data_IF_353167237990
#
_entry.id   IF_353167237990
#
_cell.length_a   1.000
_cell.length_b   1.000
_cell.length_c   1.000
_cell.angle_alpha   90.00
_cell.angle_beta   90.00
_cell.angle_gamma   90.00
#
_symmetry.space_group_name_H-M   'P 1'
#
loop_
_entity.id
_entity.type
_entity.pdbx_description
1 polymer ?
#
# COMPACT_ATOMS: atom_id res chain seq x y z
N UNK A 1 -18.84 -57.18 -50.50
CA UNK A 1 -19.23 -55.98 -51.06
C UNK A 1 -17.98 -54.67 -50.28
N UNK A 2 -17.31 -54.19 -51.11
CA UNK A 2 -16.15 -53.23 -50.64
C UNK A 2 -15.28 -53.28 -49.06
N UNK A 3 -14.31 -53.06 -48.99
CA UNK A 3 -13.06 -52.74 -49.03
C UNK A 3 -13.49 -51.08 -47.50
N UNK A 4 -11.88 -50.58 -47.17
CA UNK A 4 -10.56 -50.82 -46.86
C UNK A 4 -10.53 -50.02 -45.87
N UNK A 5 -9.50 -49.98 -45.04
CA UNK A 5 -8.17 -49.31 -45.00
C UNK A 5 -7.64 -47.90 -45.48
N UNK A 6 -7.33 -47.02 -44.23
CA UNK A 6 -5.98 -46.56 -43.62
C UNK A 6 -5.43 -45.80 -42.59
N UNK A 7 -4.38 -45.22 -42.01
CA UNK A 7 -3.35 -44.54 -41.55
C UNK A 7 -4.38 -43.45 -41.00
N UNK A 8 -3.00 -42.41 -39.82
CA UNK A 8 -2.44 -42.96 -39.10
C UNK A 8 -1.58 -41.57 -38.71
N UNK A 9 -0.50 -41.86 -37.67
CA UNK A 9 0.41 -40.64 -37.29
C UNK A 9 0.28 -39.21 -36.95
N UNK A 10 0.70 -39.21 -35.74
CA UNK A 10 1.99 -39.10 -34.79
C UNK A 10 2.51 -38.62 -33.63
N UNK A 11 3.23 -39.50 -33.26
CA UNK A 11 3.65 -39.69 -31.90
C UNK A 11 5.03 -38.33 -31.16
N UNK A 12 4.88 -38.01 -30.34
CA UNK A 12 6.43 -37.03 -29.94
C UNK A 12 6.69 -36.40 -28.63
N UNK A 13 7.05 -37.83 -27.68
CA UNK A 13 7.83 -38.08 -26.31
C UNK A 13 8.89 -37.09 -26.63
N UNK A 14 9.07 -36.66 -25.23
CA UNK A 14 10.64 -36.56 -24.74
C UNK A 14 10.05 -36.31 -22.67
N UNK A 15 10.57 -37.03 -22.47
CA UNK A 15 10.91 -37.56 -21.20
C UNK A 15 11.96 -36.52 -20.18
N UNK A 16 11.76 -35.72 -19.73
CA UNK A 16 12.98 -35.57 -18.68
C UNK A 16 12.99 -35.65 -17.21
N UNK A 17 13.93 -37.21 -17.59
CA UNK A 17 14.33 -37.32 -15.76
C UNK A 17 14.91 -36.70 -15.71
N UNK A 18 15.14 -36.31 -14.32
CA UNK A 18 15.92 -35.62 -13.35
C UNK A 18 16.06 -36.51 -11.82
N UNK A 19 17.18 -37.20 -11.44
CA UNK A 19 17.51 -38.48 -10.44
C UNK A 19 17.17 -37.49 -9.01
N UNK A 20 16.55 -38.29 -8.26
CA UNK A 20 16.45 -38.58 -6.88
C UNK A 20 17.46 -39.01 -5.83
N UNK A 21 18.93 -38.24 -6.06
CA UNK A 21 19.82 -38.67 -5.34
C UNK A 21 19.55 -38.89 -3.63
N UNK A 22 19.67 -39.93 -2.80
CA UNK A 22 19.33 -39.79 -1.77
C UNK A 22 20.92 -40.03 -1.23
N UNK A 23 21.01 -39.16 -0.22
CA UNK A 23 22.13 -39.63 0.92
C UNK A 23 21.80 -39.66 2.15
N UNK A 24 21.54 -40.82 2.95
CA UNK A 24 21.44 -41.37 4.09
C UNK A 24 23.19 -41.93 4.67
N UNK A 25 23.29 -41.01 5.78
CA UNK A 25 24.00 -41.38 6.73
C UNK A 25 23.88 -40.78 8.06
N UNK A 26 23.99 -41.48 9.60
CA UNK A 26 24.13 -41.70 10.87
C UNK A 26 23.52 -40.08 11.33
N UNK A 27 23.33 -40.44 12.59
CA UNK A 27 23.10 -40.27 13.66
C UNK A 27 24.38 -40.31 14.73
N UNK A 28 24.94 -39.93 15.14
CA UNK A 28 25.45 -39.63 16.70
C UNK A 28 25.07 -38.34 17.67
N UNK A 29 25.14 -39.08 19.09
CA UNK A 29 24.60 -37.68 19.79
C UNK A 29 26.19 -37.10 20.78
N UNK A 30 26.54 -36.00 21.47
CA UNK A 30 27.07 -35.99 22.05
C UNK A 30 28.48 -34.91 22.34
N UNK A 31 28.42 -33.53 22.56
CA UNK A 31 29.49 -33.31 23.51
C UNK A 31 29.47 -32.09 24.23
N UNK A 32 29.41 -31.97 25.45
CA UNK A 32 29.15 -30.51 26.04
C UNK A 32 30.53 -29.76 25.84
N UNK A 33 30.30 -28.53 26.07
CA UNK A 33 30.93 -27.36 26.76
C UNK A 33 32.56 -26.99 26.33
N UNK A 34 32.40 -26.05 25.33
CA UNK A 34 33.63 -24.97 26.58
C UNK A 34 33.07 -23.40 25.91
N UNK A 35 33.07 -22.79 26.39
CA UNK A 35 33.21 -21.20 26.77
C UNK A 35 34.45 -20.65 25.83
N UNK A 36 34.45 -20.17 25.35
CA UNK A 36 35.49 -18.76 24.72
C UNK A 36 35.25 -17.18 23.86
N UNK A 37 35.16 -16.70 24.81
CA UNK A 37 34.50 -15.14 24.34
C UNK A 37 35.32 -14.55 22.98
N UNK A 38 34.83 -13.66 22.59
CA UNK A 38 35.26 -12.26 21.68
C UNK A 38 35.24 -12.64 20.09
N UNK A 39 35.24 -11.45 19.57
CA UNK A 39 34.66 -10.25 19.24
C UNK A 39 34.76 -10.17 17.58
N UNK A 40 33.58 -9.36 17.53
CA UNK A 40 33.32 -9.08 15.82
C UNK A 40 34.04 -8.16 15.17
N UNK A 41 34.72 -8.82 13.88
CA UNK A 41 35.69 -8.54 13.46
C UNK A 41 34.64 -7.53 11.47
N UNK A 42 34.51 -6.33 11.37
CA UNK A 42 33.60 -5.89 10.53
C UNK A 42 34.64 -6.34 8.90
N UNK A 43 33.98 -6.75 8.01
CA UNK A 43 34.57 -7.00 6.53
C UNK A 43 35.18 -5.15 6.01
N UNK A 44 36.28 -5.65 6.40
CA UNK A 44 36.94 -4.31 5.90
C UNK A 44 37.17 -4.71 4.26
N UNK A 45 36.79 -4.09 3.67
CA UNK A 45 37.35 -4.25 1.91
C UNK A 45 38.38 -4.07 1.43
N UNK A 46 39.33 -4.72 1.57
CA UNK A 46 40.93 -4.82 1.46
C UNK A 46 40.40 -4.82 -0.44
N UNK A 47 40.32 -3.21 -0.68
CA UNK A 47 41.25 -4.36 -2.66
C UNK A 47 42.36 -4.27 -3.04
N UNK A 48 42.54 -5.40 -3.78
CA UNK A 48 43.47 -6.27 -4.54
C UNK A 48 44.31 -5.42 -5.46
N UNK A 49 45.46 -4.97 -5.04
CA UNK A 49 46.46 -3.89 -5.68
C UNK A 49 46.79 -5.27 -6.33
N UNK A 50 46.59 -5.57 -7.64
CA UNK A 50 47.12 -6.21 -8.76
C UNK A 50 48.43 -5.28 -9.36
N UNK A 51 49.83 -6.11 -8.93
CA UNK A 51 51.11 -5.66 -9.47
C UNK A 51 50.91 -5.79 -10.60
N UNK A 52 51.34 -4.72 -11.55
CA UNK A 52 51.52 -5.04 -12.95
C UNK A 52 52.77 -4.83 -12.90
N UNK A 53 53.75 -6.17 -13.33
CA UNK A 53 54.77 -6.50 -13.49
C UNK A 53 55.64 -5.79 -14.56
N UNK A 54 56.44 -4.75 -14.65
CA UNK A 54 57.21 -3.88 -16.01
C UNK A 54 58.60 -5.30 -16.64
N UNK A 55 58.08 -5.62 -18.21
CA UNK A 55 59.15 -6.26 -18.30
C UNK A 55 59.57 -5.20 -19.33
N UNK A 56 60.46 -4.30 -19.31
CA UNK A 56 61.57 -3.48 -20.22
C UNK A 56 62.45 -4.49 -20.60
N UNK A 57 61.43 -4.38 -22.08
CA UNK A 57 63.09 -4.37 -23.51
C UNK A 57 62.54 -3.12 -24.40
N UNK A 58 63.47 -2.73 -24.72
CA UNK A 58 64.00 -1.85 -25.84
C UNK A 58 62.95 -0.58 -25.96
N UNK A 59 64.04 0.64 -25.92
CA UNK A 59 63.64 1.88 -26.92
C UNK A 59 62.52 2.53 -26.75
N UNK A 60 61.59 3.72 -26.30
CA UNK A 60 61.36 4.99 -27.19
C UNK A 60 60.11 5.27 -26.52
N UNK A 61 59.88 6.86 -26.02
CA UNK A 61 58.86 7.60 -25.46
C UNK A 61 58.06 6.96 -24.50
N UNK A 62 58.51 7.44 -23.23
CA UNK A 62 58.15 7.67 -21.86
C UNK A 62 56.78 8.35 -22.37
N UNK A 63 55.35 8.09 -22.59
CA UNK A 63 54.63 8.82 -22.34
C UNK A 63 53.86 8.63 -20.85
N UNK A 64 54.00 10.19 -20.35
CA UNK A 64 53.20 10.08 -18.87
C UNK A 64 51.99 9.91 -18.78
N UNK A 65 51.28 8.69 -18.45
CA UNK A 65 50.10 8.41 -17.98
C UNK A 65 50.31 9.12 -16.76
N UNK A 66 49.72 9.96 -16.42
CA UNK A 66 49.03 10.98 -15.23
C UNK A 66 47.85 9.79 -14.65
N UNK A 67 48.00 8.97 -13.60
CA UNK A 67 47.41 8.40 -12.95
C UNK A 67 46.43 9.32 -12.10
N UNK A 68 45.30 10.16 -13.28
CA UNK A 68 44.42 10.73 -12.67
C UNK A 68 43.29 9.89 -12.01
N UNK A 69 43.85 9.67 -9.93
CA UNK A 69 43.68 9.86 -8.85
C UNK A 69 42.34 10.19 -8.55
N UNK A 70 41.65 11.10 -9.40
CA UNK A 70 40.37 11.62 -9.51
C UNK A 70 39.54 10.32 -9.49
N UNK A 71 39.27 9.50 -8.18
CA UNK A 71 38.31 8.70 -7.81
C UNK A 71 37.41 9.16 -8.36
N UNK A 72 36.65 8.49 -8.84
CA UNK A 72 34.77 8.87 -9.39
C UNK A 72 34.38 9.10 -7.97
N UNK A 73 34.31 9.93 -7.78
CA UNK A 73 32.80 10.40 -6.39
C UNK A 73 31.99 9.96 -7.36
N UNK A 74 31.30 9.18 -7.36
CA UNK A 74 30.38 8.87 -7.38
C UNK A 74 29.33 9.40 -6.83
N UNK A 75 28.48 9.69 -8.07
CA UNK A 75 27.67 10.72 -8.25
C UNK A 75 26.54 10.50 -7.85
N UNK A 76 25.92 9.44 -7.63
CA UNK A 76 25.13 8.49 -6.89
C UNK A 76 25.28 8.67 -5.16
N UNK A 77 26.92 9.10 -4.53
CA UNK A 77 26.91 9.22 -3.30
C UNK A 77 26.96 11.02 -3.26
N UNK A 78 26.92 11.52 -4.23
CA UNK A 78 27.02 13.12 -4.34
C UNK A 78 25.28 13.26 -3.64
N UNK A 79 24.61 13.00 -4.56
CA UNK A 79 22.87 12.77 -4.81
C UNK A 79 22.15 12.70 -3.15
N UNK A 80 22.99 11.64 -2.80
CA UNK A 80 22.56 10.63 -1.39
C UNK A 80 22.56 11.36 -0.35
N UNK A 81 24.22 11.96 -0.33
CA UNK A 81 24.89 13.35 0.47
C UNK A 81 23.80 14.61 0.69
N UNK A 82 23.47 14.96 -0.58
CA UNK A 82 22.61 16.26 -0.81
C UNK A 82 20.96 15.89 -0.84
N UNK A 83 21.11 15.15 -0.16
CA UNK A 83 19.20 14.16 0.20
C UNK A 83 19.20 14.14 1.36
N UNK A 84 20.54 14.29 2.39
CA UNK A 84 20.80 13.55 3.77
C UNK A 84 20.45 15.04 4.64
N UNK A 85 20.03 15.28 5.32
CA UNK A 85 20.20 16.09 7.01
C UNK A 85 21.05 16.18 7.40
N UNK A 86 21.15 14.93 7.63
CA UNK A 86 22.87 14.77 8.56
C UNK A 86 24.10 15.16 7.79
N UNK A 87 24.04 15.12 6.65
CA UNK A 87 25.38 15.62 5.74
C UNK A 87 25.33 16.80 5.58
N UNK A 88 26.65 17.57 6.10
CA UNK A 88 26.85 19.25 5.08
C UNK A 88 26.26 19.82 4.16
N UNK A 89 26.73 18.46 2.73
CA UNK A 89 25.82 18.98 1.51
C UNK A 89 24.62 19.28 1.38
N UNK A 90 23.80 18.52 2.10
CA UNK A 90 22.26 19.25 2.22
C UNK A 90 22.24 20.76 2.18
N UNK A 91 23.02 20.91 3.61
CA UNK A 91 22.55 22.50 4.00
C UNK A 91 23.27 23.59 2.82
N UNK A 92 24.28 23.17 2.34
CA UNK A 92 24.96 23.84 1.95
C UNK A 92 23.62 23.75 0.32
N UNK A 93 22.87 22.59 0.16
CA UNK A 93 22.46 22.92 -1.20
C UNK A 93 21.37 24.28 -1.21
N UNK A 94 20.19 23.93 0.43
CA UNK A 94 19.69 25.02 0.81
C UNK A 94 19.85 26.31 0.86
N UNK A 95 21.63 26.36 0.18
CA UNK A 95 21.66 27.97 0.29
C UNK A 95 22.17 28.34 1.74
N UNK A 96 23.01 27.34 3.28
CA UNK A 96 22.90 27.80 3.65
C UNK A 96 24.89 27.08 4.47
N UNK A 97 25.43 27.84 4.60
CA UNK A 97 27.14 27.77 4.69
C UNK A 97 27.77 26.79 5.88
N UNK A 98 26.54 26.02 6.39
CA UNK A 98 26.27 25.42 7.94
C UNK A 98 25.35 25.00 8.53
N UNK A 99 24.79 23.87 8.95
CA UNK A 99 23.65 23.55 9.84
C UNK A 99 23.25 24.12 10.56
N UNK A 100 21.75 24.68 10.16
CA UNK A 100 21.36 25.58 11.64
C UNK A 100 21.31 25.27 12.69
N UNK A 101 21.01 25.66 14.01
CA UNK A 101 20.73 25.30 15.58
C UNK A 101 19.66 24.40 15.91
N UNK A 102 18.67 24.05 14.93
CA UNK A 102 17.63 23.21 14.87
C UNK A 102 17.64 22.20 13.83
N UNK A 103 19.13 22.00 13.61
CA UNK A 103 19.11 21.10 12.49
C UNK A 103 19.40 19.71 12.89
N UNK A 104 18.82 19.11 14.28
CA UNK A 104 18.46 17.92 14.80
C UNK A 104 17.07 17.88 14.47
N UNK A 105 16.75 18.68 14.99
CA UNK A 105 15.11 18.82 14.99
C UNK A 105 14.70 18.38 13.39
N UNK A 106 15.26 18.83 12.46
CA UNK A 106 14.80 18.49 11.28
C UNK A 106 15.06 16.86 10.61
N UNK A 107 16.36 16.60 11.09
CA UNK A 107 16.31 15.23 10.87
C UNK A 107 15.69 13.86 11.77
N UNK A 108 15.31 14.55 12.82
CA UNK A 108 14.47 13.57 13.55
C UNK A 108 12.80 13.50 13.05
N UNK A 109 12.74 14.82 12.44
CA UNK A 109 11.01 14.74 11.58
C UNK A 109 11.44 14.13 10.20
N UNK A 110 12.32 13.93 9.93
CA UNK A 110 12.66 13.87 7.83
C UNK A 110 13.00 11.79 9.10
N UNK A 111 13.42 11.57 9.60
CA UNK A 111 12.66 10.00 10.13
C UNK A 111 11.79 9.88 10.63
N UNK A 112 11.16 10.38 11.49
CA UNK A 112 9.51 9.92 11.68
C UNK A 112 8.79 10.37 10.71
N UNK A 113 9.09 10.94 9.70
CA UNK A 113 8.46 11.03 8.24
C UNK A 113 9.12 9.56 7.51
N UNK A 114 10.19 9.34 7.50
CA UNK A 114 10.04 8.20 6.50
C UNK A 114 9.99 6.64 7.01
N UNK A 115 10.02 6.74 8.66
CA UNK A 115 9.48 5.70 9.18
C UNK A 115 7.64 5.51 8.65
N UNK A 116 6.81 6.78 9.52
CA UNK A 116 5.76 6.44 8.85
C UNK A 116 5.84 5.81 7.00
N UNK A 117 6.31 6.52 6.41
CA UNK A 117 6.49 6.21 4.93
C UNK A 117 6.25 5.10 5.14
N UNK A 118 7.44 4.28 5.38
CA UNK A 118 7.72 2.91 4.92
C UNK A 118 6.35 2.16 5.51
N UNK A 119 5.92 2.36 7.02
CA UNK A 119 5.10 1.61 7.35
C UNK A 119 3.51 1.81 6.72
N UNK A 120 3.13 3.08 5.83
CA UNK A 120 2.01 3.48 5.35
C UNK A 120 2.14 2.61 4.20
N UNK A 121 3.64 2.90 3.23
CA UNK A 121 3.17 1.85 2.08
C UNK A 121 3.40 -0.02 2.32
N UNK A 122 3.86 -0.20 3.38
CA UNK A 122 3.99 -1.68 3.56
C UNK A 122 2.47 -2.23 4.00
N UNK A 123 1.54 -0.58 4.59
CA UNK A 123 0.17 -1.29 5.30
C UNK A 123 -0.39 -1.41 3.58
N UNK A 124 -0.36 -0.43 2.74
CA UNK A 124 -0.52 0.06 1.96
C UNK A 124 -0.91 -1.08 0.18
N UNK A 125 0.39 -2.02 1.00
CA UNK A 125 0.89 -2.96 -0.35
C UNK A 125 0.11 -3.94 -0.21
N UNK A 126 -0.33 -4.40 -1.73
CA UNK A 126 -1.22 -5.71 -1.60
C UNK A 126 -0.01 -6.88 -2.23
N UNK A 127 -0.19 -8.23 -1.69
CA UNK A 127 0.39 -9.10 -2.54
C UNK A 127 -0.04 -9.44 -3.63
N UNK A 128 0.64 -9.89 -4.44
CA UNK A 128 0.29 -10.67 -6.08
C UNK A 128 -1.16 -11.22 -5.80
N UNK A 129 -0.84 -12.07 -5.14
CA UNK A 129 -2.41 -12.59 -4.61
C UNK A 129 -3.59 -12.03 -4.73
N UNK A 130 -3.78 -11.41 -3.75
CA UNK A 130 -4.31 -10.48 -3.23
C UNK A 130 -5.01 -9.54 -4.55
N UNK A 131 -4.18 -8.97 -5.53
CA UNK A 131 -4.79 -8.29 -6.85
C UNK A 131 -4.92 -9.19 -7.68
N UNK A 132 -4.59 -10.57 -7.91
CA UNK A 132 -5.24 -11.60 -8.78
C UNK A 132 -6.65 -12.64 -8.68
N UNK A 133 -6.85 -12.09 -6.94
CA UNK A 133 -8.00 -12.49 -6.29
C UNK A 133 -8.85 -11.48 -6.60
N UNK A 134 -8.29 -9.98 -6.33
CA UNK A 134 -9.18 -8.56 -6.77
C UNK A 134 -10.16 -8.87 -7.95
N UNK A 135 -8.95 -9.15 -8.92
CA UNK A 135 -8.98 -9.16 -10.52
C UNK A 135 -10.19 -10.38 -10.66
N UNK A 136 -10.43 -11.37 -10.20
CA UNK A 136 -10.91 -12.51 -10.23
C UNK A 136 -12.64 -11.85 -9.97
N UNK A 137 -12.70 -11.56 -8.94
CA UNK A 137 -13.66 -11.23 -8.00
C UNK A 137 -14.36 -9.81 -9.08
N UNK A 138 -13.56 -9.06 -9.07
CA UNK A 138 -13.90 -7.90 -10.76
C UNK A 138 -14.81 -8.38 -11.61
N UNK A 139 -14.55 -9.44 -12.15
CA UNK A 139 -14.90 -9.76 -13.66
C UNK A 139 -16.10 -10.75 -13.08
N UNK A 140 -16.17 -11.60 -12.28
CA UNK A 140 -17.63 -12.22 -11.71
C UNK A 140 -18.66 -11.46 -11.09
N UNK A 141 -18.31 -10.04 -10.64
CA UNK A 141 -19.07 -9.53 -9.98
C UNK A 141 -19.69 -8.14 -11.76
N UNK A 142 -18.81 -8.05 -12.43
CA UNK A 142 -19.29 -7.55 -14.41
C UNK A 142 -19.81 -8.28 -15.04
N UNK A 143 -19.73 -9.91 -14.83
CA UNK A 143 -20.10 -10.55 -15.36
C UNK A 143 -21.82 -10.92 -15.14
N UNK A 144 -22.11 -10.95 -13.59
CA UNK A 144 -22.97 -10.91 -13.03
C UNK A 144 -24.21 -9.42 -13.40
N UNK A 145 -23.26 -8.37 -13.38
CA UNK A 145 -23.65 -7.23 -13.75
C UNK A 145 -24.47 -7.22 -14.91
N UNK A 146 -23.95 -7.87 -16.40
CA UNK A 146 -24.01 -7.37 -17.66
C UNK A 146 -25.12 -8.80 -17.85
N UNK A 147 -24.81 -9.82 -17.33
CA UNK A 147 -26.23 -10.84 -17.29
C UNK A 147 -27.35 -10.67 -16.91
N UNK A 148 -27.64 -9.88 -15.65
CA UNK A 148 -28.50 -9.49 -15.36
C UNK A 148 -29.44 -8.03 -15.47
N UNK A 149 -28.54 -6.78 -15.99
CA UNK A 149 -29.21 -5.23 -16.59
C UNK A 149 -28.50 -5.28 -17.64
N UNK A 150 -28.53 -6.32 -18.80
CA UNK A 150 -28.21 -6.35 -19.88
C UNK A 150 -26.61 -5.82 -20.20
N UNK A 151 -26.06 -5.72 -21.27
CA UNK A 151 -24.60 -5.63 -21.81
C UNK A 151 -24.41 -4.28 -22.20
N UNK A 152 -24.76 -2.91 -21.61
CA UNK A 152 -24.79 -2.24 -21.71
C UNK A 152 -24.23 -1.61 -20.40
N UNK A 153 -24.91 -2.26 -19.67
CA UNK A 153 -24.53 -1.83 -18.20
C UNK A 153 -22.77 -1.65 -17.96
N UNK A 154 -22.36 -0.80 -17.53
CA UNK A 154 -21.19 -0.98 -16.75
C UNK A 154 -20.62 -0.75 -15.60
N UNK A 155 -19.31 -1.94 -15.25
CA UNK A 155 -19.06 -1.67 -13.77
C UNK A 155 -18.29 -0.75 -13.52
N UNK A 156 -17.85 0.43 -12.40
CA UNK A 156 -17.19 0.85 -12.10
C UNK A 156 -16.29 0.72 -10.90
N UNK A 157 -15.16 0.68 -10.56
CA UNK A 157 -14.38 0.40 -9.28
C UNK A 157 -14.43 1.96 -8.65
N UNK A 158 -14.62 1.84 -7.60
CA UNK A 158 -15.35 2.84 -6.57
C UNK A 158 -14.87 3.40 -5.33
N UNK A 159 -14.70 4.06 -4.16
CA UNK A 159 -14.32 3.82 -2.58
C UNK A 159 -12.98 4.33 -3.06
N UNK A 160 -12.36 3.45 -2.14
CA UNK A 160 -11.38 4.23 -1.44
C UNK A 160 -10.28 3.43 -2.58
N UNK A 161 -10.12 2.42 -2.91
CA UNK A 161 -9.27 1.75 -4.30
C UNK A 161 -9.60 2.86 -5.37
N UNK A 162 -10.53 3.07 -5.81
CA UNK A 162 -10.29 4.54 -7.33
C UNK A 162 -10.01 5.13 -6.92
N UNK A 163 -9.87 5.80 -5.11
CA UNK A 163 -9.46 7.06 -4.88
C UNK A 163 -7.57 6.76 -4.46
N UNK A 164 -7.27 5.78 -4.53
CA UNK A 164 -5.65 5.02 -4.24
C UNK A 164 -5.63 5.82 -2.93
N UNK A 165 -6.70 5.55 -1.26
CA UNK A 165 -6.49 6.13 -0.05
C UNK A 165 -7.04 4.95 0.84
N UNK A 166 -6.90 3.84 -0.15
CA UNK A 166 -7.05 2.48 0.35
C UNK A 166 -5.97 1.74 1.30
N UNK A 167 -6.27 0.94 2.24
CA UNK A 167 -4.88 -0.24 2.92
C UNK A 167 -5.00 -1.49 2.37
N UNK A 168 -4.60 -2.18 2.52
CA UNK A 168 -4.32 -3.88 1.90
C UNK A 168 -5.89 -4.51 2.25
N UNK A 169 -6.21 -4.35 3.08
CA UNK A 169 -7.24 -4.86 3.87
C UNK A 169 -8.70 -4.18 3.34
N UNK A 170 -8.89 -3.40 2.33
CA UNK A 170 -10.00 -2.70 2.28
C UNK A 170 -10.65 -3.41 1.39
N UNK A 171 -12.17 -3.25 1.66
CA UNK A 171 -13.01 -3.56 1.05
C UNK A 171 -12.94 -3.20 -1.11
N UNK A 172 -13.62 -3.60 -1.62
CA UNK A 172 -13.95 -3.43 -3.16
C UNK A 172 -14.79 -2.94 -2.97
N UNK A 173 -15.33 -1.77 -3.40
CA UNK A 173 -16.55 -0.59 -3.86
C UNK A 173 -16.68 -0.41 -5.09
N UNK A 174 -17.66 -0.94 -5.25
CA UNK A 174 -17.94 -1.05 -7.25
C UNK A 174 -19.09 -0.58 -7.23
N UNK A 175 -19.22 0.53 -8.21
CA UNK A 175 -20.41 1.49 -8.50
C UNK A 175 -20.84 0.82 -10.39
N UNK A 176 -22.12 0.58 -10.58
CA UNK A 176 -22.80 0.18 -11.72
C UNK A 176 -23.65 1.10 -12.27
N UNK A 177 -23.20 1.56 -13.56
CA UNK A 177 -23.70 2.54 -14.43
C UNK A 177 -24.48 1.73 -15.32
N UNK A 178 -26.15 2.03 -15.52
CA UNK A 178 -26.70 2.21 -16.79
C UNK A 178 -27.31 3.02 -17.55
N UNK A 179 -27.95 2.92 -18.39
CA UNK A 179 -28.71 4.22 -19.08
C UNK A 179 -30.26 4.13 -18.50
N UNK A 180 -31.01 3.06 -17.84
CA UNK A 180 -31.94 3.41 -17.20
C UNK A 180 -31.94 3.22 -15.86
N UNK A 181 -32.91 3.35 -14.81
CA UNK A 181 -33.46 3.33 -13.50
C UNK A 181 -33.56 1.97 -12.68
N UNK A 182 -32.62 1.20 -12.44
CA UNK A 182 -32.46 -0.06 -11.92
C UNK A 182 -33.55 -0.01 -10.92
N UNK A 183 -34.44 -1.25 -11.19
CA UNK A 183 -36.11 -1.52 -10.32
C UNK A 183 -35.50 -2.53 -9.18
N UNK A 184 -36.43 -2.33 -7.97
CA UNK A 184 -36.27 -3.51 -7.12
C UNK A 184 -35.85 -5.51 -7.67
N UNK A 185 -36.58 -5.36 -8.51
CA UNK A 185 -36.57 -6.99 -9.28
C UNK A 185 -35.20 -6.85 -10.39
N UNK A 186 -34.80 -5.90 -10.70
CA UNK A 186 -33.59 -5.87 -11.47
C UNK A 186 -32.72 -6.10 -10.05
N UNK A 187 -32.21 -5.36 -9.10
CA UNK A 187 -31.59 -6.01 -8.22
C UNK A 187 -32.00 -7.55 -7.85
N UNK A 188 -33.07 -7.98 -7.88
CA UNK A 188 -33.36 -9.45 -7.42
C UNK A 188 -32.44 -10.02 -8.55
N UNK A 189 -32.64 -9.84 -9.57
CA UNK A 189 -32.39 -10.60 -10.76
C UNK A 189 -30.54 -10.44 -10.24
N UNK A 190 -30.04 -9.56 -10.54
CA UNK A 190 -28.70 -9.14 -10.16
C UNK A 190 -27.84 -9.92 -9.11
N UNK A 191 -28.79 -10.09 -7.78
CA UNK A 191 -28.52 -11.08 -6.81
C UNK A 191 -28.62 -12.29 -6.78
N UNK A 192 -29.23 -12.77 -7.84
CA UNK A 192 -29.52 -14.59 -8.31
C UNK A 192 -28.40 -14.58 -9.41
N UNK A 193 -27.70 -13.96 -10.17
CA UNK A 193 -26.74 -13.80 -10.94
C UNK A 193 -25.34 -13.77 -9.98
N UNK A 194 -25.85 -13.19 -8.99
CA UNK A 194 -24.58 -12.97 -7.83
C UNK A 194 -24.42 -13.81 -7.60
N UNK A 195 -25.13 -14.94 -7.15
CA UNK A 195 -25.36 -15.88 -5.71
C UNK A 195 -24.84 -17.24 -6.89
N UNK A 196 -24.85 -17.08 -8.00
CA UNK A 196 -24.30 -18.45 -8.87
C UNK A 196 -22.53 -18.29 -8.73
N UNK A 197 -21.86 -17.24 -8.64
CA UNK A 197 -20.16 -17.73 -8.16
C UNK A 197 -19.94 -17.07 -6.71
N UNK A 198 -20.94 -16.31 -5.97
CA UNK A 198 -20.49 -16.35 -4.61
C UNK A 198 -21.91 -17.10 -3.48
N UNK A 199 -22.06 -18.48 -3.42
CA UNK A 199 -23.16 -18.94 -3.04
C UNK A 199 -23.52 -19.03 -1.48
N UNK A 200 -24.31 -18.29 -0.72
CA UNK A 200 -24.25 -18.30 0.22
C UNK A 200 -24.02 -17.03 0.85
N UNK A 201 -23.43 -15.99 -0.03
CA UNK A 201 -22.14 -15.15 0.64
C UNK A 201 -22.80 -13.43 0.24
N UNK A 202 -24.14 -13.19 -0.21
CA UNK A 202 -24.79 -12.21 -0.72
C UNK A 202 -26.06 -11.90 0.37
N UNK A 203 -25.60 -10.28 0.44
CA UNK A 203 -26.48 -9.97 1.56
C UNK A 203 -26.82 -8.48 0.68
N UNK A 204 -28.17 -8.53 1.56
CA UNK A 204 -28.45 -6.75 0.89
C UNK A 204 -28.83 -5.89 2.41
N UNK A 205 -27.98 -4.93 2.95
CA UNK A 205 -28.00 -3.86 4.16
C UNK A 205 -29.34 -3.03 3.61
N UNK A 206 -29.24 -2.95 4.91
CA UNK A 206 -30.87 -1.49 4.94
C UNK A 206 -31.19 -0.63 3.91
N UNK A 207 -29.62 -0.45 3.86
CA UNK A 207 -29.70 0.75 2.91
C UNK A 207 -29.23 0.20 1.11
N UNK A 208 -29.96 -0.70 0.91
CA UNK A 208 -30.02 -1.22 -0.47
C UNK A 208 -29.24 -1.81 -1.32
N UNK A 209 -27.59 -1.61 -0.72
CA UNK A 209 -26.15 -1.81 -1.07
C UNK A 209 -25.90 -3.00 -1.20
N UNK A 210 -25.93 -4.03 -2.18
CA UNK A 210 -25.55 -5.48 -2.05
C UNK A 210 -24.10 -5.79 -1.93
N UNK A 211 -24.00 -6.94 -1.00
CA UNK A 211 -22.54 -6.99 -0.46
C UNK A 211 -22.12 -8.39 -0.59
N UNK A 212 -21.01 -9.02 -1.28
CA UNK A 212 -20.78 -10.72 -1.16
C UNK A 212 -19.79 -10.71 -0.66
N UNK A 213 -18.99 -11.46 -0.37
CA UNK A 213 -18.02 -11.95 0.07
C UNK A 213 -17.07 -12.81 -0.62
N UNK A 214 -15.82 -12.30 -1.17
CA UNK A 214 -15.29 -12.59 -2.36
C UNK A 214 -13.84 -13.26 -1.69
N UNK A 215 -13.13 -13.81 -2.95
CA UNK A 215 -11.83 -14.36 -2.49
C UNK A 215 -10.87 -12.68 -1.92
N UNK A 216 -11.38 -11.81 -2.52
CA UNK A 216 -10.50 -10.23 -1.99
C UNK A 216 -10.96 -9.70 -0.80
N UNK A 217 -12.33 -10.25 -0.05
CA UNK A 217 -12.67 -9.17 0.57
C UNK A 217 -13.73 -9.09 0.80
N UNK A 218 -14.68 -8.18 1.51
CA UNK A 218 -16.06 -7.89 0.95
C UNK A 218 -15.96 -6.86 -0.12
N UNK A 219 -17.44 -7.38 -0.88
CA UNK A 219 -17.33 -6.56 -2.27
C UNK A 219 -18.57 -5.51 -1.92
N UNK A 220 -18.71 -4.29 -2.00
CA UNK A 220 -19.38 -3.65 -2.02
C UNK A 220 -20.29 -2.98 -2.90
N UNK A 221 -21.49 -3.87 -3.75
CA UNK A 221 -22.30 -3.11 -5.45
C UNK A 221 -22.82 -1.99 -4.94
N UNK A 222 -23.35 -0.91 -5.77
CA UNK A 222 -23.99 0.40 -5.70
C UNK A 222 -24.42 0.73 -7.09
N UNK A 223 -25.57 1.02 -7.27
CA UNK A 223 -26.31 1.25 -8.47
C UNK A 223 -26.36 3.01 -8.66
N UNK A 224 -25.70 3.24 -9.59
CA UNK A 224 -25.61 4.67 -10.18
C UNK A 224 -27.33 5.61 -10.01
N UNK A 225 -28.02 4.65 -10.47
CA UNK A 225 -29.59 4.98 -10.77
C UNK A 225 -30.88 4.01 -10.45
N UNK A 226 -30.98 4.24 -9.18
CA UNK A 226 -31.85 2.73 -8.61
C UNK A 226 -33.20 4.12 -7.82
N UNK A 227 -34.25 2.94 -8.22
CA UNK A 227 -35.53 3.58 -7.11
C UNK A 227 -36.05 3.17 -6.11
N UNK A 228 -35.17 2.01 -5.55
CA UNK A 228 -35.17 1.52 -4.12
C UNK A 228 -34.36 2.09 -3.25
N UNK A 229 -33.19 2.41 -3.44
CA UNK A 229 -32.76 3.63 -2.63
C UNK A 229 -33.66 4.73 -1.21
N UNK A 230 -33.37 4.52 -0.31
CA UNK A 230 -34.14 5.26 0.75
C UNK A 230 -33.22 6.16 0.61
N UNK A 231 -33.85 7.46 1.57
CA UNK A 231 -32.90 8.62 1.77
C UNK A 231 -31.37 8.57 1.80
N UNK A 232 -31.09 7.82 2.56
CA UNK A 232 -30.33 7.55 3.28
C UNK A 232 -28.96 6.93 2.05
N UNK A 233 -29.90 5.87 1.29
CA UNK A 233 -28.97 5.29 0.73
C UNK A 233 -28.79 6.15 -0.75
N UNK A 234 -29.55 7.41 -0.85
CA UNK A 234 -29.17 8.10 -2.19
C UNK A 234 -27.93 8.90 -1.79
N UNK A 235 -27.89 9.88 -0.73
CA UNK A 235 -26.69 9.80 0.03
C UNK A 235 -25.37 9.57 -0.14
N UNK A 236 -25.27 8.02 0.04
CA UNK A 236 -24.31 7.15 -0.20
C UNK A 236 -24.02 7.13 -1.77
N UNK A 237 -24.90 7.20 -2.61
CA UNK A 237 -24.67 7.10 -3.95
C UNK A 237 -24.28 8.64 -4.49
N UNK A 238 -24.47 9.68 -3.81
CA UNK A 238 -24.26 10.77 -3.95
C UNK A 238 -22.68 11.56 -3.22
N UNK A 239 -22.52 10.19 -2.07
CA UNK A 239 -21.27 10.95 -1.02
C UNK A 239 -20.05 10.59 -2.15
N UNK A 240 -19.77 11.56 -2.74
CA UNK A 240 -18.50 11.88 -3.77
C UNK A 240 -17.77 13.29 -3.99
N UNK A 241 -17.43 13.48 -3.00
CA UNK A 241 -16.93 15.08 -2.73
C UNK A 241 -15.27 15.33 -2.23
N UNK A 242 -14.70 14.54 -1.85
CA UNK A 242 -13.46 14.23 -1.65
C UNK A 242 -12.58 13.64 -2.91
N UNK A 243 -12.85 14.62 -3.84
CA UNK A 243 -11.84 13.86 -4.69
C UNK A 243 -10.33 13.77 -4.65
N UNK A 244 -10.03 12.98 -3.83
CA UNK A 244 -8.52 12.85 -3.61
C UNK A 244 -7.43 12.24 -5.34
N UNK A 245 -8.09 12.18 -6.18
CA UNK A 245 -7.91 11.95 -8.07
C UNK A 245 -6.78 12.98 -8.30
N UNK A 246 -5.73 12.52 -8.55
CA UNK A 246 -4.60 13.26 -9.20
C UNK A 246 -3.49 14.60 -7.15
N UNK A 247 -4.17 13.90 -6.68
CA UNK A 247 -3.47 14.38 -5.09
C UNK A 247 -2.67 13.51 -4.23
N UNK A 248 -1.89 13.07 -4.45
CA UNK A 248 -0.55 12.08 -3.85
C UNK A 248 -0.45 12.51 -2.52
N UNK A 249 -0.57 13.80 -2.33
CA UNK A 249 0.31 13.93 -0.85
C UNK A 249 -0.94 13.61 -0.12
N UNK A 250 -2.69 14.27 -0.44
CA UNK A 250 -3.74 13.78 0.51
C UNK A 250 -4.10 12.07 0.32
N UNK A 251 -4.07 11.63 -0.69
CA UNK A 251 -3.97 10.18 -0.80
C UNK A 251 -3.24 9.55 -0.01
N UNK A 252 -1.99 9.77 0.69
CA UNK A 252 -1.04 9.38 1.61
C UNK A 252 -1.27 9.75 2.95
N UNK A 253 -1.53 10.92 3.31
CA UNK A 253 -2.15 10.92 4.46
C UNK A 253 -3.64 10.73 4.68
N UNK A 254 -4.35 10.61 3.68
CA UNK A 254 -5.61 9.35 3.95
C UNK A 254 -5.18 8.13 4.55
N UNK A 255 -4.60 7.64 4.09
CA UNK A 255 -3.48 6.05 4.36
C UNK A 255 -2.95 6.31 5.76
N UNK A 256 -2.21 7.17 5.99
CA UNK A 256 -2.05 7.45 7.13
C UNK A 256 -2.85 7.39 8.20
N UNK A 257 -3.44 8.79 8.31
CA UNK A 257 -4.38 8.73 9.26
C UNK A 257 -5.33 7.45 9.60
N UNK A 258 -5.53 6.49 8.20
CA UNK A 258 -6.69 5.61 8.74
C UNK A 258 -5.19 4.32 9.60
N UNK A 259 -4.30 3.90 8.93
CA UNK A 259 -3.43 3.39 9.26
C UNK A 259 -3.52 3.55 11.21
N UNK A 260 -3.32 4.85 11.07
CA UNK A 260 -2.79 5.39 12.72
C UNK A 260 -4.18 4.71 13.56
N UNK A 261 -5.50 5.07 13.39
CA UNK A 261 -6.97 4.75 13.37
C UNK A 261 -6.95 2.94 13.46
N UNK A 262 -6.32 2.46 12.78
CA UNK A 262 -6.66 0.76 12.93
C UNK A 262 -5.31 0.11 13.91
N UNK A 263 -4.38 1.12 14.23
CA UNK A 263 -3.74 1.00 15.15
C UNK A 263 -3.92 1.19 16.92
N UNK A 264 -4.92 1.83 16.79
CA UNK A 264 -5.54 2.49 18.05
C UNK A 264 -6.80 1.54 17.77
N UNK A 265 -7.48 0.87 17.52
CA UNK A 265 -8.67 -0.29 17.19
C UNK A 265 -10.01 1.11 17.13
N UNK A 266 -9.94 2.21 17.05
CA UNK A 266 -10.50 3.23 16.85
C UNK A 266 -11.43 3.14 15.09
N UNK A 267 -13.03 3.01 15.42
CA UNK A 267 -13.60 2.56 14.14
C UNK A 267 -13.85 4.41 13.65
N UNK A 268 -13.80 4.75 12.44
CA UNK A 268 -13.86 5.36 11.42
C UNK A 268 -14.15 5.60 10.13
N UNK A 269 -15.43 5.58 9.87
CA UNK A 269 -15.73 5.81 8.66
C UNK A 269 -14.82 6.68 7.10
N UNK A 270 -14.55 5.35 6.45
CA UNK A 270 -12.97 6.28 5.25
C UNK A 270 -13.81 7.52 4.89
N UNK A 271 -14.82 7.68 4.64
CA UNK A 271 -15.62 9.22 4.28
C UNK A 271 -15.27 9.74 5.29
N UNK A 272 -15.12 9.63 6.31
CA UNK A 272 -14.98 10.51 7.68
C UNK A 272 -13.36 11.22 7.76
N UNK A 273 -12.54 10.17 7.52
CA UNK A 273 -10.74 10.57 7.23
C UNK A 273 -10.73 11.43 6.31
N UNK A 274 -11.51 10.79 5.05
CA UNK A 274 -11.22 11.48 4.01
C UNK A 274 -11.58 13.21 3.97
N UNK A 275 -12.95 13.87 4.44
CA UNK A 275 -13.16 14.73 4.76
C UNK A 275 -12.19 15.38 5.62
N UNK A 276 -11.85 15.29 6.73
CA UNK A 276 -10.61 15.31 7.75
C UNK A 276 -9.69 15.77 6.81
N UNK A 277 -8.90 15.04 6.41
CA UNK A 277 -7.75 15.41 5.42
C UNK A 277 -7.67 16.25 4.69
N UNK A 278 -9.36 16.52 4.07
CA UNK A 278 -9.67 17.98 3.54
C UNK A 278 -9.17 19.00 3.72
N UNK A 279 -9.99 19.11 4.83
CA UNK A 279 -10.37 20.20 5.37
C UNK A 279 -9.19 20.42 6.28
N UNK A 280 -7.74 19.65 6.54
CA UNK A 280 -6.78 20.27 6.56
C UNK A 280 -5.91 20.26 5.71
N UNK A 281 -6.08 20.03 4.55
CA UNK A 281 -4.98 20.93 3.25
C UNK A 281 -5.84 21.61 3.11
N UNK A 282 -6.96 22.14 2.85
CA UNK A 282 -8.26 23.32 2.70
C UNK A 282 -6.84 24.37 3.52
N UNK A 283 -7.32 24.19 4.91
CA UNK A 283 -6.40 25.46 5.60
C UNK A 283 -5.25 25.21 5.80
N UNK A 284 -4.16 23.93 4.70
CA UNK A 284 -2.39 23.87 4.69
C UNK A 284 -3.00 23.51 3.76
N UNK A 285 -2.62 24.68 2.16
CA UNK A 285 -2.55 24.10 0.89
C UNK A 285 -1.21 24.11 0.73
N UNK A 286 -0.17 24.36 1.05
CA UNK A 286 1.54 23.86 0.84
C UNK A 286 1.87 23.04 1.52
N UNK A 287 1.05 22.22 2.84
CA UNK A 287 1.70 21.54 3.27
C UNK A 287 1.73 19.46 3.16
N UNK A 288 3.05 19.09 2.88
CA UNK A 288 3.12 17.81 2.64
C UNK A 288 1.99 16.91 3.15
N UNK A 289 2.12 15.61 3.08
CA UNK A 289 1.47 14.28 3.15
C UNK A 289 1.48 14.45 4.65
N UNK A 290 2.58 14.60 5.08
CA UNK A 290 3.21 14.06 6.70
C UNK A 290 2.68 15.17 7.66
N UNK A 291 2.49 16.77 7.39
CA UNK A 291 2.10 17.75 8.21
C UNK A 291 0.24 17.92 7.98
N UNK A 292 0.18 17.17 7.21
CA UNK A 292 -1.33 16.90 6.90
C UNK A 292 -2.13 15.71 7.98
N UNK A 293 -1.24 14.62 7.58
CA UNK A 293 -1.70 13.83 8.65
C UNK A 293 -1.44 14.28 10.44
N UNK A 294 -0.49 14.82 10.73
CA UNK A 294 -0.41 15.58 11.68
C UNK A 294 -1.32 16.78 12.13
N UNK A 295 -1.58 17.83 11.18
CA UNK A 295 -2.96 18.27 11.64
C UNK A 295 -4.10 17.84 11.79
N UNK A 296 -4.21 16.52 10.57
CA UNK A 296 -5.43 15.81 10.97
C UNK A 296 -5.77 14.99 11.75
N UNK A 297 -4.59 14.33 12.39
CA UNK A 297 -5.38 13.60 13.94
C UNK A 297 -5.26 14.70 15.19
N UNK A 298 -4.38 15.68 15.49
CA UNK A 298 -4.24 16.65 16.06
C UNK A 298 -5.73 17.40 16.28
N UNK A 299 -6.37 17.85 15.17
CA UNK A 299 -7.73 18.05 15.25
C UNK A 299 -9.04 17.00 15.08
N UNK A 300 -8.46 15.65 15.14
CA UNK A 300 -9.25 14.32 15.88
C UNK A 300 -9.16 14.15 17.39
N UNK A 301 -8.54 14.85 17.90
CA UNK A 301 -8.21 14.95 19.40
C UNK A 301 -7.15 13.86 19.62
N UNK A 302 -6.66 13.77 18.61
CA UNK A 302 -5.46 12.58 18.43
C UNK A 302 -4.17 12.86 19.33
N UNK A 303 -3.24 12.34 19.92
CA UNK A 303 -1.72 12.81 20.11
C UNK A 303 -1.11 12.67 18.94
N UNK A 304 -0.45 13.70 18.54
CA UNK A 304 0.20 14.02 17.24
C UNK A 304 1.63 13.15 17.81
N UNK A 305 2.33 13.25 18.95
CA UNK A 305 3.40 12.40 19.42
C UNK A 305 3.44 10.94 19.18
N UNK A 306 2.48 10.56 18.78
CA UNK A 306 2.06 8.61 18.03
C UNK A 306 2.20 8.52 16.87
N UNK A 307 2.58 9.53 15.77
CA UNK A 307 2.84 9.17 14.65
C UNK A 307 4.78 8.89 14.57
N UNK A 308 5.40 8.95 15.27
CA UNK A 308 6.20 8.51 16.30
C UNK A 308 6.62 7.74 17.29
N UNK A 309 7.27 6.35 17.44
CA UNK A 309 7.25 5.59 18.11
C UNK A 309 6.32 4.51 18.14
N UNK A 310 6.82 3.44 17.37
CA UNK A 310 6.99 1.89 17.71
C UNK A 310 8.59 1.61 17.47
N UNK A 311 9.52 1.97 17.80
CA UNK A 311 10.88 1.63 18.20
C UNK A 311 11.16 1.25 19.49
N UNK A 312 10.19 0.07 20.01
CA UNK A 312 10.83 -0.54 21.11
C UNK A 312 10.55 0.46 22.78
N UNK A 313 9.12 0.37 23.33
CA UNK A 313 9.41 -0.11 24.40
C UNK A 313 7.34 -0.32 24.97
N UNK A 314 6.97 -1.49 25.60
CA UNK A 314 6.15 -1.79 25.82
C UNK A 314 5.65 -0.55 27.36
N UNK A 315 4.81 0.59 27.00
CA UNK A 315 4.10 1.43 27.65
C UNK A 315 3.54 0.58 28.15
N UNK A 316 2.98 0.95 29.35
CA UNK A 316 1.97 0.32 29.82
C UNK A 316 0.18 0.63 29.37
N UNK A 317 -0.24 0.15 29.62
CA UNK A 317 -2.07 0.14 28.96
C UNK A 317 -2.37 0.51 30.32
N UNK A 318 -2.73 1.56 30.27
CA UNK A 318 -3.95 2.20 31.37
C UNK A 318 -5.11 2.95 30.33
N UNK A 319 -6.49 2.36 30.99
CA UNK A 319 -7.60 2.80 30.11
C UNK A 319 -8.27 4.21 30.17
N UNK A 320 -7.51 5.54 29.67
CA UNK A 320 -8.03 6.34 29.11
C UNK A 320 -9.34 6.28 28.56
N UNK A 321 -10.14 5.81 28.29
CA UNK A 321 -10.85 5.22 27.35
C UNK A 321 -12.92 5.59 27.49
N UNK A 322 -12.81 6.34 28.87
CA UNK A 322 -14.28 6.77 28.91
C UNK A 322 -14.52 8.38 28.20
N UNK A 323 -13.89 9.42 28.06
CA UNK A 323 -14.08 10.42 28.14
C UNK A 323 -13.67 11.26 26.60
N UNK A 324 -13.17 10.15 25.89
CA UNK A 324 -12.56 10.32 23.94
C UNK A 324 -14.16 9.93 23.30
N UNK A 325 -14.79 8.92 23.51
CA UNK A 325 -16.22 7.95 22.86
C UNK A 325 -16.75 9.27 23.17
N UNK A 326 -17.25 10.55 23.94
CA UNK A 326 -18.41 12.05 24.02
C UNK A 326 -17.59 12.98 23.01
N UNK A 327 -16.09 12.94 22.82
CA UNK A 327 -15.62 13.85 22.02
C UNK A 327 -15.21 13.87 20.65
N UNK A 328 -15.12 11.94 20.17
CA UNK A 328 -14.97 12.16 18.51
C UNK A 328 -17.00 12.40 18.11
N UNK A 329 -17.71 11.55 19.13
CA UNK A 329 -18.74 12.02 18.50
C UNK A 329 -19.31 13.40 18.11
N UNK A 330 -18.75 14.34 19.28
CA UNK A 330 -19.38 15.80 19.67
C UNK A 330 -18.41 16.60 18.02
N UNK A 331 -17.23 15.87 17.84
CA UNK A 331 -16.14 16.21 16.53
C UNK A 331 -17.09 16.06 15.46
N UNK A 332 -17.54 14.89 15.47
CA UNK A 332 -18.05 14.25 13.83
C UNK A 332 -19.66 14.78 13.97
N UNK A 333 -20.22 15.09 15.30
CA UNK A 333 -21.60 15.92 14.87
C UNK A 333 -21.31 17.44 14.83
N UNK A 334 -20.84 17.98 15.06
CA UNK A 334 -20.31 19.59 14.64
C UNK A 334 -20.15 19.60 13.34
N UNK A 335 -19.19 18.35 12.92
CA UNK A 335 -19.09 18.27 11.33
C UNK A 335 -20.42 17.95 10.07
N UNK A 336 -20.85 17.08 11.03
CA UNK A 336 -22.65 17.03 10.37
C UNK A 336 -23.44 18.28 9.87
N UNK A 337 -23.26 18.98 10.98
CA UNK A 337 -24.12 20.27 11.40
C UNK A 337 -24.27 21.81 10.83
N UNK A 338 -22.90 21.31 9.83
CA UNK A 338 -22.45 22.91 8.72
C UNK A 338 -22.51 22.63 7.11
N UNK A 339 -22.94 20.77 7.10
CA UNK A 339 -23.43 20.89 5.13
C UNK A 339 -24.80 20.58 5.02
#
# INVERSE_FOLDING_TARGET
MLKKWLCGQRSRSSRLLLALAGCQLCWMPGLDGLSLSAPCKSRISTSFAAGVAWRTRGGGKKIAVAMAYYGTYDLNNLRANEANPNHPDFWKKQGLDDRPDNWEEFVDQARSKGILEHKVNTAAARSPEQKKAAGRDTRKVEHATKQSLGGTAKLHRNGSRAKKTDLSDSDQDYKVETDFTVTAEDRQRFILELEKPFPGKVKITSKGIVRAEGESGQLCIIFQKADFYDKDGQEIVCSGTADFKGNPAGQKAVRAVKLALQERELQMRGYEVECAVRKAQELNPEADWYDLTKATLCRMGLPCSSIALATGSPATKQPFWKLLGTRISRVVSDWRGRY
#
